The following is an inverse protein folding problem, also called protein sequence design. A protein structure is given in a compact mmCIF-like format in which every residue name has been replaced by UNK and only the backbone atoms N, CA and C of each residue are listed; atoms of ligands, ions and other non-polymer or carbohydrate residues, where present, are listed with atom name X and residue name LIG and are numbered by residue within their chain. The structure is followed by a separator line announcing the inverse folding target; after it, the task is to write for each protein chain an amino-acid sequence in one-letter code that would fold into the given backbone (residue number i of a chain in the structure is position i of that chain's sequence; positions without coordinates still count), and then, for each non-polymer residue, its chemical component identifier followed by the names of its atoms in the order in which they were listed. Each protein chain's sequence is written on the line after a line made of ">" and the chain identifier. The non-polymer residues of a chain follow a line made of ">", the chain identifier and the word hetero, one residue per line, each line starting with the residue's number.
data_IF_556709934623
#
_entry.id   IF_556709934623
#
_cell.length_a   1.000
_cell.length_b   1.000
_cell.length_c   1.000
_cell.angle_alpha   90.00
_cell.angle_beta   90.00
_cell.angle_gamma   90.00
#
_symmetry.space_group_name_H-M   'P 1'
#
loop_
_entity.id
_entity.type
_entity.pdbx_description
1 polymer ?
#
# COMPACT_ATOMS: atom_id res chain seq x y z
N UNK A 1 -4.55 -1.40 17.85
CA UNK A 1 -4.62 -1.66 16.48
C UNK A 1 -3.34 -2.73 16.01
N UNK A 2 -3.99 -3.35 15.15
CA UNK A 2 -3.15 -4.16 14.66
C UNK A 2 -2.01 -3.82 13.10
N UNK A 3 -0.85 -4.21 12.98
CA UNK A 3 0.65 -3.47 11.84
C UNK A 3 -0.64 -4.18 10.72
N UNK A 4 -0.36 -3.83 9.80
CA UNK A 4 -0.32 -4.21 8.48
C UNK A 4 0.95 -4.02 7.44
N UNK A 5 0.82 -5.07 6.58
CA UNK A 5 2.32 -5.00 6.08
C UNK A 5 1.48 -5.42 4.40
N UNK A 6 1.63 -4.49 3.82
CA UNK A 6 1.41 -5.27 1.96
C UNK A 6 2.48 -4.84 1.30
N UNK A 7 2.88 -5.75 0.54
CA UNK A 7 3.35 -6.27 -0.74
C UNK A 7 3.33 -5.79 -2.25
N UNK A 8 3.83 -5.65 -2.75
CA UNK A 8 3.81 -5.54 -4.30
C UNK A 8 4.89 -5.50 -4.98
N UNK A 9 5.29 -5.48 -6.22
CA UNK A 9 6.34 -5.06 -7.04
C UNK A 9 5.69 -3.63 -7.89
N UNK A 10 6.42 -3.14 -8.39
CA UNK A 10 6.53 -1.47 -9.01
C UNK A 10 7.13 -1.53 -10.18
N UNK A 11 6.45 -0.95 -11.14
CA UNK A 11 7.76 -1.02 -12.41
C UNK A 11 8.53 0.10 -12.11
N UNK A 12 8.57 1.00 -11.25
CA UNK A 12 9.77 1.72 -11.15
C UNK A 12 9.50 2.78 -9.67
N UNK A 13 10.59 2.54 -8.75
CA UNK A 13 10.66 2.82 -7.22
C UNK A 13 10.39 4.30 -7.47
N UNK A 14 11.35 5.04 -8.01
CA UNK A 14 11.61 6.54 -7.89
C UNK A 14 10.00 7.23 -8.26
N UNK A 15 9.40 6.46 -9.26
CA UNK A 15 7.77 7.14 -9.51
C UNK A 15 7.30 6.63 -8.13
N UNK A 16 6.89 5.22 -7.91
CA UNK A 16 6.35 4.86 -6.49
C UNK A 16 6.46 5.89 -5.32
N UNK A 17 7.88 6.33 -5.21
CA UNK A 17 7.96 7.21 -3.90
C UNK A 17 7.57 8.37 -4.23
N UNK A 18 7.37 9.33 -5.00
CA UNK A 18 7.27 9.90 -5.60
C UNK A 18 5.43 10.79 -5.27
N UNK A 19 4.63 8.98 -5.10
CA UNK A 19 3.45 9.33 -4.42
C UNK A 19 3.18 9.05 -2.93
N UNK A 20 4.17 9.18 -1.96
CA UNK A 20 3.97 8.59 -0.78
C UNK A 20 3.42 9.38 -0.38
N UNK A 21 3.41 11.11 -0.13
CA UNK A 21 2.32 11.77 0.38
C UNK A 21 0.77 11.05 0.14
N UNK A 22 0.77 10.81 -1.04
CA UNK A 22 -0.85 10.76 -1.81
C UNK A 22 -1.09 9.68 -1.14
N UNK A 23 -0.29 8.59 -1.24
CA UNK A 23 -0.91 7.14 -0.54
C UNK A 23 -0.85 6.79 1.10
N UNK A 24 0.18 8.18 1.64
CA UNK A 24 0.20 7.78 2.91
C UNK A 24 -1.73 8.46 3.33
N UNK A 25 -1.98 9.99 2.53
CA UNK A 25 -3.04 10.53 2.59
C UNK A 25 -4.08 9.30 2.47
N UNK A 26 -4.81 8.66 1.38
CA UNK A 26 -5.35 8.03 0.68
C UNK A 26 -5.57 6.97 2.03
N UNK A 27 -4.50 6.39 3.07
CA UNK A 27 -4.67 5.19 3.94
C UNK A 27 -5.03 5.73 5.14
N UNK A 28 -4.80 7.17 5.30
CA UNK A 28 -5.25 7.76 6.26
C UNK A 28 -6.30 8.24 6.64
N UNK A 29 -6.90 8.55 5.22
CA UNK A 29 -8.64 9.00 5.07
C UNK A 29 -9.34 7.69 5.46
N UNK A 30 -9.03 6.42 5.57
CA UNK A 30 -9.53 5.43 5.35
C UNK A 30 -9.50 4.91 6.92
N UNK A 31 -9.01 3.87 7.50
CA UNK A 31 -8.99 3.12 8.94
C UNK A 31 -7.21 2.84 8.96
N UNK A 32 -6.40 3.82 8.29
CA UNK A 32 -5.21 3.61 8.57
C UNK A 32 -4.26 4.74 9.12
N UNK A 33 -3.43 4.74 9.94
CA UNK A 33 -2.28 5.32 10.46
C UNK A 33 -0.53 5.19 10.36
N UNK A 34 -0.06 5.83 10.65
CA UNK A 34 1.65 6.17 10.85
C UNK A 34 1.88 5.14 9.75
N UNK A 35 1.18 5.21 7.82
CA UNK A 35 1.98 4.75 7.18
C UNK A 35 3.63 4.92 6.59
N UNK A 36 4.41 3.77 6.38
CA UNK A 36 5.99 3.61 6.08
C UNK A 36 5.97 2.97 4.65
N UNK A 37 6.84 3.53 4.18
CA UNK A 37 7.17 3.08 2.85
C UNK A 37 8.18 2.54 2.94
N UNK A 38 8.68 0.95 2.59
CA UNK A 38 9.73 0.56 2.40
C UNK A 38 10.62 -0.01 1.12
N UNK A 39 11.44 -0.11 0.51
CA UNK A 39 12.11 -0.41 -0.49
C UNK A 39 13.19 -2.06 -0.70
N UNK A 40 13.14 -2.44 -1.30
CA UNK A 40 13.62 -4.05 -1.09
C UNK A 40 15.65 -3.69 -1.20
N UNK A 41 15.84 -4.27 0.25
CA UNK A 41 17.13 -4.16 0.11
C UNK A 41 17.95 -4.74 -0.31
N UNK A 42 17.44 -5.39 -1.83
CA UNK A 42 18.60 -6.18 -2.72
C UNK A 42 18.25 -5.56 -3.89
N UNK A 43 17.95 -4.38 -3.54
CA UNK A 43 17.75 -3.24 -5.27
C UNK A 43 16.69 -3.77 -6.10
N UNK A 44 16.00 -4.76 -6.30
CA UNK A 44 14.37 -5.20 -6.41
C UNK A 44 13.81 -4.56 -6.64
N UNK A 45 12.41 -4.43 -7.52
CA UNK A 45 11.45 -3.95 -7.48
C UNK A 45 9.79 -4.09 -6.88
N UNK A 46 10.90 -4.47 -5.81
CA UNK A 46 9.68 -5.10 -4.74
C UNK A 46 9.60 -4.20 -4.10
N UNK A 47 8.26 -4.11 -2.83
CA UNK A 47 8.24 -3.06 -2.03
C UNK A 47 6.99 -3.31 -0.72
N UNK A 48 7.26 -2.33 0.26
CA UNK A 48 6.43 -2.81 1.71
C UNK A 48 5.67 -1.59 1.55
N UNK A 49 4.47 -1.58 1.98
CA UNK A 49 4.21 -0.44 2.78
C UNK A 49 3.63 -1.07 4.07
N UNK A 50 3.35 -0.21 5.52
CA UNK A 50 2.95 -0.58 6.74
C UNK A 50 2.17 0.77 6.90
N UNK A 51 1.54 0.41 7.66
CA UNK A 51 0.26 1.16 8.44
C UNK A 51 -0.26 0.52 9.64
N UNK A 52 -0.76 1.33 10.93
CA UNK A 52 -1.39 0.74 11.58
C UNK A 52 -3.26 0.70 11.27
N UNK A 53 -3.66 -0.41 11.40
CA UNK A 53 -5.19 -0.51 10.76
C UNK A 53 -6.17 -0.92 12.01
N UNK A 54 -7.09 0.63 12.04
CA UNK A 54 -8.32 0.26 12.95
C UNK A 54 -9.43 -0.84 12.51
N UNK A 55 -9.90 -1.10 11.47
CA UNK A 55 -10.67 -1.74 10.92
C UNK A 55 -9.90 -2.78 9.55
N UNK A 56 -9.40 -3.85 10.16
CA UNK A 56 -8.94 -5.20 9.01
C UNK A 56 -9.80 -5.20 7.90
N UNK A 57 -10.97 -5.35 8.18
CA UNK A 57 -12.26 -6.19 7.59
C UNK A 57 -12.34 -5.09 6.63
N UNK A 58 -12.41 -4.12 7.07
CA UNK A 58 -13.00 -2.90 5.85
C UNK A 58 -11.37 -2.75 4.87
N UNK A 59 -10.39 -3.13 5.46
CA UNK A 59 -9.17 -3.01 4.36
C UNK A 59 -9.08 -4.34 3.68
N UNK A 60 -9.23 -5.36 4.40
CA UNK A 60 -9.41 -6.23 3.22
C UNK A 60 -10.06 -6.01 2.10
N UNK A 61 -11.92 -5.80 2.38
CA UNK A 61 -12.29 -5.06 1.39
C UNK A 61 -11.93 -4.30 0.55
N UNK A 62 -11.41 -3.47 0.66
CA UNK A 62 -10.94 -2.15 -0.40
C UNK A 62 -9.59 -3.10 -0.81
N UNK A 63 -9.21 -4.08 -0.65
CA UNK A 63 -7.82 -4.68 -1.56
C UNK A 63 -8.65 -5.41 -2.46
N UNK A 64 -9.65 -6.04 -1.86
CA UNK A 64 -10.34 -7.19 -2.95
C UNK A 64 -11.22 -6.78 -4.15
N UNK A 65 -11.89 -5.29 -3.83
CA UNK A 65 -12.55 -4.53 -4.37
C UNK A 65 -12.11 -3.20 -4.50
N UNK A 66 -10.98 -2.79 -5.28
CA UNK A 66 -10.40 -1.59 -5.33
C UNK A 66 -11.82 -0.37 -5.85
N UNK A 67 -12.05 0.74 -5.69
CA UNK A 67 -12.63 1.85 -6.19
C UNK A 67 -12.08 2.22 -7.63
N UNK A 68 -12.58 2.66 -8.32
CA UNK A 68 -11.96 3.27 -9.50
C UNK A 68 -11.00 4.48 -9.13
N UNK A 69 -10.99 5.02 -7.84
CA UNK A 69 -10.04 6.37 -7.57
C UNK A 69 -8.65 6.11 -7.30
N UNK A 70 -9.11 4.10 -6.13
CA UNK A 70 -7.81 3.55 -5.78
C UNK A 70 -6.99 2.71 -7.02
N UNK A 71 -7.92 2.05 -8.13
CA UNK A 71 -7.14 1.87 -8.98
C UNK A 71 -6.72 2.94 -9.65
N UNK A 72 -7.41 3.73 -10.17
CA UNK A 72 -6.46 4.64 -10.84
C UNK A 72 -4.83 5.47 -10.01
N UNK A 73 -4.66 5.35 -8.54
CA UNK A 73 -3.61 6.10 -7.96
C UNK A 73 -2.55 4.60 -8.00
N UNK A 74 -3.34 3.40 -7.99
CA UNK A 74 -1.87 2.14 -8.12
C UNK A 74 -1.30 2.30 -9.50
N UNK A 75 -2.60 2.40 -10.38
CA UNK A 75 -1.50 2.50 -11.87
C UNK A 75 -0.79 4.31 -12.24
N UNK A 76 -1.13 5.15 -11.54
CA UNK A 76 -0.21 6.32 -11.38
C UNK A 76 1.00 5.93 -10.45
N UNK A 77 1.05 5.15 -9.27
CA UNK A 77 2.17 4.95 -8.68
C UNK A 77 2.95 3.94 -9.46
N UNK A 78 2.60 3.35 -10.45
CA UNK A 78 2.87 1.80 -10.96
C UNK A 78 2.79 0.70 -10.41
N UNK A 79 2.05 0.46 -9.91
CA UNK A 79 2.07 -1.00 -8.83
C UNK A 79 1.62 -1.94 -9.82
N UNK A 80 2.24 -3.07 -9.69
CA UNK A 80 2.38 -4.12 -10.41
C UNK A 80 1.56 -5.33 -9.14
N UNK A 81 0.11 -5.85 -10.03
CA UNK A 81 0.00 -6.99 -8.84
C UNK A 81 0.25 -8.00 -9.07
N UNK A 82 0.00 -9.26 -8.49
CA UNK A 82 -0.37 -9.51 -7.18
C UNK A 82 -0.19 -8.55 -5.78
N UNK A 83 -1.16 -8.02 -5.12
CA UNK A 83 -0.75 -7.72 -3.51
C UNK A 83 -1.07 -8.34 -2.49
N UNK A 84 -0.11 -8.82 -1.56
CA UNK A 84 -0.16 -9.39 -0.39
C UNK A 84 -0.41 -8.79 0.94
N UNK A 85 -1.11 -8.83 1.87
CA UNK A 85 -1.68 -8.24 2.76
C UNK A 85 -1.08 -9.44 3.87
N UNK A 86 0.33 -8.39 4.84
CA UNK A 86 -0.25 -9.61 5.78
C UNK A 86 -0.37 -8.73 7.43
N UNK A 87 -1.05 -9.39 8.10
CA UNK A 87 -1.85 -9.06 9.60
C UNK A 87 -0.99 -9.51 10.88
N UNK A 88 -0.59 -8.51 11.63
CA UNK A 88 0.16 -8.87 12.63
C UNK A 88 -0.65 -10.08 13.10
N UNK A 89 -0.07 -10.88 13.98
CA UNK A 89 -0.91 -11.55 14.84
C UNK A 89 -0.73 -11.54 16.58
#
# INVERSE_FOLDING_TARGET
>A
MPKVVITHAVEDINRWLQGKAERAAAIESGTGSNVTDYVAADGSKNIAVTADVSDVAAMKSMLESPSPEVLGAMQDHGVIAPMTAYIQK
#
